data_IF_625823304804
#
_entry.id   IF_625823304804
#
_cell.length_a   1.000
_cell.length_b   1.000
_cell.length_c   1.000
_cell.angle_alpha   90.00
_cell.angle_beta   90.00
_cell.angle_gamma   90.00
#
_symmetry.space_group_name_H-M   'P 1'
#
loop_
_entity.id
_entity.type
_entity.pdbx_description
1 polymer ?
#
# COMPACT_ATOMS: atom_id res chain seq x y z
N UNK A 1 9.30 -19.40 15.93
CA UNK A 1 7.92 -19.21 16.32
C UNK A 1 7.82 -17.50 16.16
N UNK A 2 8.17 -16.66 16.94
CA UNK A 2 8.06 -15.40 17.88
C UNK A 2 8.73 -14.60 16.30
N UNK A 3 9.64 -14.96 15.64
CA UNK A 3 10.64 -14.36 14.68
C UNK A 3 9.71 -14.13 13.43
N UNK A 4 8.52 -14.97 13.43
CA UNK A 4 7.38 -15.32 11.91
C UNK A 4 6.22 -14.46 12.35
N UNK A 5 5.83 -14.60 13.28
CA UNK A 5 4.39 -13.33 13.93
C UNK A 5 5.24 -12.23 13.51
N UNK A 6 6.22 -11.82 14.33
CA UNK A 6 6.76 -10.42 14.45
C UNK A 6 7.29 -10.20 13.04
N UNK A 7 7.23 -10.90 12.08
CA UNK A 7 7.70 -10.24 9.91
C UNK A 7 6.44 -10.10 10.08
N UNK A 8 5.48 -10.81 10.29
CA UNK A 8 4.16 -10.72 9.90
C UNK A 8 3.60 -9.26 10.52
N UNK A 9 3.30 -8.63 11.53
CA UNK A 9 3.18 -7.58 12.13
C UNK A 9 4.01 -6.40 11.77
N UNK A 10 5.17 -6.59 11.55
CA UNK A 10 5.90 -5.51 10.90
C UNK A 10 5.23 -5.08 9.43
N UNK A 11 5.16 -6.45 8.65
CA UNK A 11 4.79 -6.23 7.08
C UNK A 11 3.34 -5.35 7.12
N UNK A 12 2.20 -5.98 8.63
CA UNK A 12 1.16 -5.35 8.24
C UNK A 12 0.86 -3.73 8.22
N UNK A 13 2.32 -3.62 9.46
CA UNK A 13 2.04 -2.02 9.58
C UNK A 13 3.15 -1.15 8.74
N UNK A 14 3.94 -1.44 7.97
CA UNK A 14 4.44 -0.81 7.30
C UNK A 14 3.58 -0.84 5.45
N UNK A 15 2.37 -1.31 5.50
CA UNK A 15 1.66 -1.46 4.66
C UNK A 15 1.05 -0.98 4.73
N UNK A 16 0.17 -0.54 6.04
CA UNK A 16 -0.88 0.44 5.84
C UNK A 16 -0.29 1.83 6.40
N UNK A 17 0.97 1.90 6.72
CA UNK A 17 1.36 3.40 7.04
C UNK A 17 1.56 3.70 5.31
N UNK A 18 2.22 2.97 4.31
CA UNK A 18 2.76 3.05 2.78
C UNK A 18 0.45 3.55 2.42
N UNK A 19 -0.16 2.21 2.45
CA UNK A 19 -1.46 2.91 1.69
C UNK A 19 -2.29 3.94 2.28
N UNK A 20 -1.99 4.58 3.80
CA UNK A 20 -3.01 4.90 4.30
C UNK A 20 -2.65 6.49 3.38
N UNK A 21 -1.66 6.53 2.37
CA UNK A 21 -1.87 7.87 1.49
C UNK A 21 -2.77 8.53 0.73
N UNK A 22 -3.42 6.87 0.36
CA UNK A 22 -4.62 7.85 -0.52
C UNK A 22 -5.83 8.00 0.04
N UNK A 23 -6.38 7.85 1.11
CA UNK A 23 -7.53 8.31 1.92
C UNK A 23 -6.60 9.54 2.52
N UNK A 24 -5.77 9.98 3.15
CA UNK A 24 -5.15 10.90 3.09
C UNK A 24 -5.24 12.03 1.96
N UNK A 25 -4.94 11.96 1.20
CA UNK A 25 -4.23 12.69 -0.35
C UNK A 25 -6.03 12.98 -0.84
N UNK A 26 -7.09 12.40 -0.22
CA UNK A 26 -8.21 12.28 -1.15
C UNK A 26 -9.07 13.10 0.04
N UNK A 27 -9.19 13.38 1.17
CA UNK A 27 -9.14 13.78 2.64
C UNK A 27 -8.49 15.46 2.21
N UNK A 28 -7.23 15.36 1.83
CA UNK A 28 -6.69 16.73 1.72
C UNK A 28 -7.23 17.67 0.33
N UNK A 29 -7.19 16.89 -0.33
CA UNK A 29 -8.02 17.50 -1.87
C UNK A 29 -9.13 17.92 -1.62
N UNK A 30 -10.13 17.84 -0.74
CA UNK A 30 -11.06 17.98 -0.60
C UNK A 30 -11.76 18.97 0.25
N UNK A 31 -10.63 19.13 1.76
CA UNK A 31 -10.45 20.48 2.07
C UNK A 31 -9.71 21.11 1.94
N UNK A 32 -8.17 21.16 1.46
CA UNK A 32 -7.29 22.42 1.18
C UNK A 32 -7.34 22.15 -0.35
N UNK A 33 -8.79 22.79 -1.40
CA UNK A 33 -7.97 22.46 -2.86
C UNK A 33 -7.85 24.03 -2.55
N UNK A 34 -6.31 23.66 -3.81
CA UNK A 34 -5.50 24.84 -4.25
C UNK A 34 -4.34 25.32 -3.49
N UNK A 35 -4.32 24.55 -1.98
CA UNK A 35 -3.59 25.01 -0.86
C UNK A 35 -1.67 24.44 -1.60
N UNK A 36 -1.20 25.39 -1.67
CA UNK A 36 0.26 24.43 -2.50
C UNK A 36 1.20 23.67 -1.89
N UNK A 37 1.04 23.97 -0.61
CA UNK A 37 2.35 23.52 0.04
C UNK A 37 1.44 22.01 0.20
N UNK A 38 -0.32 21.47 0.55
CA UNK A 38 -0.63 20.72 0.61
C UNK A 38 -0.30 19.68 -0.36
N UNK A 39 0.08 20.46 -1.50
CA UNK A 39 0.47 19.44 -3.07
C UNK A 39 1.66 19.21 -2.94
N UNK A 40 2.77 19.88 -2.41
CA UNK A 40 4.03 19.87 -2.10
C UNK A 40 4.14 18.65 -1.26
N UNK A 41 3.51 18.46 -0.15
CA UNK A 41 3.85 17.85 1.10
C UNK A 41 3.32 16.02 0.33
N UNK A 42 1.90 15.94 -0.55
CA UNK A 42 1.57 15.06 -0.87
C UNK A 42 2.62 14.35 -2.33
N UNK A 43 3.20 15.27 -2.96
CA UNK A 43 3.83 14.80 -4.10
C UNK A 43 5.19 14.57 -3.62
N UNK A 44 6.04 14.54 -2.47
CA UNK A 44 7.19 14.35 -1.35
C UNK A 44 6.52 13.04 -0.99
N UNK A 45 5.35 12.63 -0.28
CA UNK A 45 4.72 11.54 0.16
C UNK A 45 4.67 10.56 -0.50
N UNK A 46 4.12 10.73 -1.80
CA UNK A 46 4.41 9.65 -2.39
C UNK A 46 5.66 8.91 -3.12
N UNK A 47 6.31 9.56 -2.80
CA UNK A 47 8.24 8.84 -2.73
C UNK A 47 8.02 7.70 -1.71
N UNK A 48 8.13 8.49 -0.41
CA UNK A 48 8.03 7.57 0.95
C UNK A 48 6.81 6.12 1.21
N UNK A 49 5.69 6.51 0.23
CA UNK A 49 4.37 5.41 -0.23
C UNK A 49 4.93 4.43 -1.32
N UNK A 50 5.66 4.76 -2.03
CA UNK A 50 6.79 4.00 -3.36
C UNK A 50 7.36 2.88 -2.24
N UNK A 51 8.74 3.53 -1.91
CA UNK A 51 9.68 3.23 -0.85
C UNK A 51 8.67 1.76 -0.07
N UNK A 52 7.88 2.66 1.16
CA UNK A 52 7.43 1.58 1.59
C UNK A 52 6.52 0.15 1.25
N UNK A 53 5.58 0.54 0.02
CA UNK A 53 5.24 -0.64 0.05
C UNK A 53 6.04 -1.46 -0.35
N UNK A 54 7.29 -0.95 -1.31
CA UNK A 54 8.29 -2.34 -1.55
C UNK A 54 9.08 -3.05 -0.38
N UNK A 55 9.82 -2.13 0.46
CA UNK A 55 9.73 -2.68 1.84
C UNK A 55 8.90 -3.55 2.18
N UNK A 56 7.49 -3.43 2.65
CA UNK A 56 6.26 -4.05 3.07
C UNK A 56 6.43 -5.17 2.08
N UNK A 57 6.62 -5.03 0.71
CA UNK A 57 6.51 -6.73 -0.29
C UNK A 57 7.39 -7.56 0.14
N UNK A 58 8.98 -6.54 0.59
CA UNK A 58 10.14 -7.48 0.46
C UNK A 58 10.04 -8.11 1.71
N UNK A 59 9.38 -7.77 3.07
CA UNK A 59 8.91 -8.07 3.97
C UNK A 59 7.85 -9.66 4.28
N UNK A 60 6.80 -8.97 3.46
CA UNK A 60 5.97 -9.68 3.25
C UNK A 60 6.23 -11.26 2.72
N UNK A 61 7.57 -11.41 1.43
CA UNK A 61 7.79 -12.16 0.78
C UNK A 61 8.58 -13.35 1.59
N UNK A 62 9.54 -12.57 2.64
CA UNK A 62 10.22 -13.54 3.90
C UNK A 62 9.19 -13.56 4.71
N UNK A 63 7.70 -13.69 5.17
CA UNK A 63 7.15 -13.74 6.51
C UNK A 63 6.65 -15.04 5.37
N UNK A 64 5.75 -14.84 4.00
CA UNK A 64 5.30 -15.99 3.26
C UNK A 64 6.25 -16.82 2.97
N UNK A 65 7.13 -16.99 2.67
CA UNK A 65 8.51 -18.38 2.80
C UNK A 65 8.40 -18.78 3.84
N UNK A 66 8.66 -17.74 5.05
CA UNK A 66 9.37 -18.38 6.80
C UNK A 66 7.68 -19.47 7.09
N UNK A 67 6.72 -19.12 6.75
CA UNK A 67 5.62 -19.38 7.41
C UNK A 67 4.70 -20.83 6.32
N UNK A 68 5.82 -20.99 5.16
CA UNK A 68 5.22 -22.09 4.17
C UNK A 68 3.65 -21.98 4.13
N UNK A 69 3.44 -20.60 3.92
CA UNK A 69 2.00 -20.17 3.86
C UNK A 69 0.87 -20.84 2.83
N UNK A 70 -0.12 -21.43 2.97
CA UNK A 70 -0.66 -22.42 2.38
C UNK A 70 -2.29 -21.71 2.04
N UNK A 71 -2.42 -20.99 2.77
CA UNK A 71 -3.82 -20.25 2.73
C UNK A 71 -4.11 -19.56 1.46
N UNK A 72 -4.81 -20.03 0.66
CA UNK A 72 -5.35 -19.24 -0.59
C UNK A 72 -5.56 -17.79 -0.21
N UNK A 73 -6.37 -17.30 0.48
CA UNK A 73 -6.84 -16.34 1.10
C UNK A 73 -5.51 -15.09 1.39
N UNK A 74 -4.19 -15.90 2.16
CA UNK A 74 -2.98 -14.85 2.27
C UNK A 74 -2.33 -14.74 1.01
N UNK A 75 -2.56 -15.90 0.03
CA UNK A 75 -1.92 -15.83 -1.48
C UNK A 75 -2.07 -14.50 -2.39
N UNK A 76 -3.93 -14.43 -1.97
CA UNK A 76 -4.71 -13.46 -2.67
C UNK A 76 -3.90 -12.03 -2.35
N UNK A 77 -3.86 -12.18 -0.94
CA UNK A 77 -3.21 -10.94 -0.20
C UNK A 77 -1.97 -10.59 -0.68
N UNK A 78 -1.38 -11.88 -0.87
CA UNK A 78 0.22 -11.52 -1.26
C UNK A 78 0.42 -10.59 -2.68
N UNK A 79 -0.61 -11.41 -4.20
CA UNK A 79 -1.08 -10.21 -5.09
C UNK A 79 -1.58 -9.10 -4.70
N UNK A 80 -2.49 -9.46 -4.36
CA UNK A 80 -2.92 -7.64 -4.13
C UNK A 80 -1.92 -6.58 -3.48
N UNK A 81 -0.60 -7.47 -2.98
CA UNK A 81 0.28 -6.49 -1.92
C UNK A 81 1.65 -6.27 -2.84
N UNK A 82 1.71 -7.24 -4.28
CA UNK A 82 2.27 -7.18 -5.46
C UNK A 82 1.81 -5.86 -5.89
N UNK A 83 0.26 -5.89 -6.65
CA UNK A 83 -0.07 -4.98 -7.08
C UNK A 83 -0.22 -3.82 -6.79
N UNK A 84 -0.46 -3.32 -5.30
CA UNK A 84 -0.44 -1.84 -5.03
C UNK A 84 1.19 -1.62 -5.13
N UNK A 85 2.41 -2.12 -5.24
CA UNK A 85 3.60 -2.08 -5.42
C UNK A 85 4.02 -1.72 -6.46
N UNK A 86 3.82 -2.66 -7.24
CA UNK A 86 3.93 -1.96 -9.03
C UNK A 86 3.30 -0.39 -9.46
N UNK A 87 1.56 -0.57 -9.22
CA UNK A 87 0.81 0.56 -9.39
C UNK A 87 1.53 1.39 -8.19
N UNK A 88 2.37 1.29 -7.53
CA UNK A 88 3.10 2.44 -6.52
C UNK A 88 3.97 2.81 -7.34
N UNK A 89 4.45 1.86 -8.01
CA UNK A 89 5.67 2.82 -8.44
C UNK A 89 5.26 3.12 -9.98
N UNK A 90 4.04 2.65 -11.08
CA UNK A 90 3.53 3.74 -12.00
C UNK A 90 3.29 4.73 -11.80
N UNK A 91 2.68 5.31 -10.36
CA UNK A 91 2.29 6.38 -9.85
C UNK A 91 3.26 7.35 -10.01
N UNK A 92 4.10 6.89 -9.05
CA UNK A 92 5.53 7.74 -8.69
C UNK A 92 6.01 8.28 -10.11
N UNK A 93 6.38 7.24 -10.93
CA UNK A 93 7.16 7.71 -12.20
C UNK A 93 5.99 8.40 -13.57
N UNK A 94 4.70 8.30 -13.35
CA UNK A 94 3.93 9.74 -14.22
C UNK A 94 3.98 10.51 -13.09
N UNK A 95 3.66 10.81 -11.67
CA UNK A 95 4.35 12.00 -10.79
C UNK A 95 5.10 12.80 -11.40
N UNK A 96 6.61 12.28 -11.09
CA UNK A 96 7.90 12.72 -11.60
C UNK A 96 8.05 13.20 -13.80
N UNK A 97 7.49 12.74 -14.56
CA UNK A 97 7.26 12.92 -15.69
C UNK A 97 6.03 14.50 -15.77
N UNK A 98 5.29 13.98 -15.62
CA UNK A 98 3.97 14.82 -15.42
C UNK A 98 3.18 15.71 -14.64
N UNK A 99 3.63 15.66 -12.95
CA UNK A 99 3.01 15.70 -12.27
C UNK A 99 1.56 15.20 -11.59
N UNK A 100 1.28 14.98 -10.67
CA UNK A 100 0.18 14.32 -9.93
C UNK A 100 -1.13 15.28 -10.49
N UNK A 101 -1.89 14.32 -11.25
CA UNK A 101 -2.93 14.76 -12.01
C UNK A 101 -4.12 14.45 -10.48
N UNK A 102 -5.56 15.30 -11.13
CA UNK A 102 -6.54 15.40 -10.30
C UNK A 102 -7.19 14.16 -9.89
N UNK A 103 -7.47 13.67 -11.67
CA UNK A 103 -8.12 12.51 -11.67
C UNK A 103 -7.59 10.98 -12.56
N UNK A 104 -6.40 10.46 -11.41
CA UNK A 104 -6.19 9.49 -11.92
C UNK A 104 -6.82 8.65 -11.37
N UNK A 105 -7.70 7.64 -12.33
CA UNK A 105 -8.51 6.69 -12.15
C UNK A 105 -7.70 5.42 -11.07
N UNK A 106 -5.76 5.57 -11.53
CA UNK A 106 -5.33 4.69 -10.20
C UNK A 106 -5.54 5.14 -9.28
N UNK A 107 -5.83 6.08 -8.78
CA UNK A 107 -6.10 6.49 -7.05
C UNK A 107 -6.72 5.69 -6.53
N UNK A 108 -7.87 5.85 -7.33
CA UNK A 108 -9.28 5.44 -6.64
C UNK A 108 -8.99 3.49 -6.75
N UNK A 109 -9.24 2.94 -7.62
CA UNK A 109 -8.64 1.70 -7.99
C UNK A 109 -7.24 1.15 -7.35
N UNK A 110 -6.69 1.75 -6.21
CA UNK A 110 -5.61 1.35 -5.30
C UNK A 110 -6.50 1.88 -3.90
N UNK A 111 -7.08 2.48 -3.53
CA UNK A 111 -7.86 2.95 -2.82
C UNK A 111 -8.60 1.45 -2.37
N UNK A 112 -9.62 0.99 -3.38
CA UNK A 112 -10.18 0.08 -3.29
C UNK A 112 -9.59 -1.54 -3.27
N UNK A 113 -8.38 -1.45 -3.54
CA UNK A 113 -7.58 -2.59 -3.79
C UNK A 113 -6.69 -2.33 -1.70
N UNK A 114 -6.41 -1.78 -1.45
CA UNK A 114 -5.90 -1.59 -0.11
C UNK A 114 -6.86 -2.19 0.69
N UNK A 115 -7.94 -1.81 0.45
CA UNK A 115 -9.46 -1.86 1.45
C UNK A 115 -9.51 -3.47 1.04
N UNK A 116 -9.88 -3.70 0.10
CA UNK A 116 -9.57 -5.24 -0.20
C UNK A 116 -8.54 -6.24 0.27
N UNK A 117 -7.11 -5.68 0.12
CA UNK A 117 -6.14 -5.81 0.61
C UNK A 117 -6.32 -6.48 2.05
N UNK A 118 -6.77 -5.13 3.12
CA UNK A 118 -6.76 -5.39 4.18
C UNK A 118 -7.67 -6.17 5.00
N UNK A 119 -9.02 -6.44 4.42
CA UNK A 119 -9.97 -7.46 4.55
C UNK A 119 -9.72 -9.22 4.30
N UNK A 120 -8.47 -9.09 3.15
CA UNK A 120 -7.99 -10.41 3.12
C UNK A 120 -7.41 -11.05 3.87
N UNK A 121 -5.95 -9.77 4.40
CA UNK A 121 -5.37 -9.84 5.91
C UNK A 121 -6.13 -10.37 7.02
N UNK A 122 -7.02 -9.53 7.10
CA UNK A 122 -7.81 -10.14 8.29
C UNK A 122 -8.19 -11.51 8.58
N UNK A 123 -9.12 -11.65 7.27
CA UNK A 123 -9.82 -13.20 6.86
C UNK A 123 -9.05 -14.09 6.72
N UNK A 124 -7.81 -14.18 6.03
CA UNK A 124 -6.74 -15.05 5.79
C UNK A 124 -6.31 -15.57 7.43
N UNK A 125 -5.97 -14.79 8.36
CA UNK A 125 -5.29 -14.89 9.53
C UNK A 125 -6.73 -15.33 10.55
N UNK A 126 -8.15 -14.99 10.21
CA UNK A 126 -8.76 -16.07 11.18
C UNK A 126 -9.26 -16.78 10.29
N UNK A 127 -8.98 -17.65 9.80
CA UNK A 127 -9.66 -18.82 8.93
C UNK A 127 -8.53 -19.67 9.49
N UNK A 128 -7.31 -19.24 9.46
CA UNK A 128 -5.75 -20.10 10.18
C UNK A 128 -6.03 -20.57 11.70
#
# INVERSE_FOLDING_TARGET
>A
MIGVELTGYIALVVLIVANVYYPAMMIARTFFKGVSEVKAFFNKYLGLHMYLNFIGLFIVMIHGHSAEERNIVLQIAMLLTIFMAVAGFTMYQKANKMGLGRDDTLYHAKQLVFFAWFITVLIGHAIL
#
